data_IF_345617153327
#
_entry.id   IF_345617153327
#
_cell.length_a   1.000
_cell.length_b   1.000
_cell.length_c   1.000
_cell.angle_alpha   90.00
_cell.angle_beta   90.00
_cell.angle_gamma   90.00
#
_symmetry.space_group_name_H-M   'P 1'
#
loop_
_entity.id
_entity.type
_entity.pdbx_description
1 polymer ?
#
# COMPACT_ATOMS: atom_id res chain seq x y z
N UNK A 1 -2.98 -33.16 12.62
CA UNK A 1 -3.54 -33.48 12.69
C UNK A 1 -5.30 -33.53 14.22
N UNK A 2 -4.84 -33.12 14.92
CA UNK A 2 -5.67 -32.49 16.35
C UNK A 2 -6.35 -30.99 15.64
N UNK A 3 -5.94 -30.24 14.84
CA UNK A 3 -7.27 -29.01 14.32
C UNK A 3 -7.84 -28.80 13.18
N UNK A 4 -9.08 -29.76 12.88
CA UNK A 4 -9.77 -30.51 12.12
C UNK A 4 -10.73 -29.24 11.59
N UNK A 5 -11.23 -29.25 10.40
CA UNK A 5 -12.40 -28.46 10.12
C UNK A 5 -13.14 -27.31 10.24
N UNK A 6 -13.57 -26.96 9.08
CA UNK A 6 -14.04 -25.63 8.78
C UNK A 6 -15.54 -25.21 9.65
N UNK A 7 -16.03 -26.16 11.08
CA UNK A 7 -16.90 -26.37 11.38
C UNK A 7 -16.76 -27.05 12.65
N UNK A 8 -15.77 -26.70 13.28
CA UNK A 8 -15.65 -27.06 14.77
C UNK A 8 -16.26 -25.09 15.79
N UNK A 9 -16.73 -25.30 16.43
CA UNK A 9 -17.09 -24.08 17.18
C UNK A 9 -15.97 -23.65 18.23
N UNK A 10 -16.06 -22.41 18.42
CA UNK A 10 -14.55 -21.67 19.29
C UNK A 10 -14.23 -21.92 20.27
N UNK A 11 -15.19 -22.81 20.83
CA UNK A 11 -14.64 -23.34 22.71
C UNK A 11 -14.25 -24.60 21.87
N UNK A 12 -14.42 -25.51 21.27
CA UNK A 12 -13.44 -26.50 20.80
C UNK A 12 -12.37 -26.61 20.37
N UNK A 13 -12.50 -25.42 19.37
CA UNK A 13 -10.89 -25.25 18.88
C UNK A 13 -9.93 -24.41 19.77
N UNK A 14 -10.55 -23.44 21.05
CA UNK A 14 -10.13 -23.67 22.18
C UNK A 14 -9.18 -24.44 23.30
N UNK A 15 -10.20 -24.92 23.33
CA UNK A 15 -9.89 -26.91 24.07
C UNK A 15 -8.99 -27.37 23.38
N UNK A 16 -8.87 -27.92 22.13
CA UNK A 16 -7.35 -28.58 21.48
C UNK A 16 -6.63 -27.76 21.62
N UNK A 17 -6.84 -26.19 21.31
CA UNK A 17 -5.12 -25.42 21.86
C UNK A 17 -4.66 -25.54 22.92
N UNK A 18 -5.50 -25.29 24.30
CA UNK A 18 -5.05 -25.95 25.15
C UNK A 18 -4.69 -27.26 25.59
N UNK A 19 -5.35 -28.29 25.25
CA UNK A 19 -4.69 -29.44 25.64
C UNK A 19 -3.59 -29.77 24.26
N UNK A 20 -3.16 -29.03 23.13
CA UNK A 20 -2.17 -29.07 22.14
C UNK A 20 -0.87 -28.43 23.30
N UNK A 21 -1.25 -27.57 23.65
CA UNK A 21 -0.56 -26.50 24.38
C UNK A 21 0.42 -27.42 25.71
N UNK A 22 -0.07 -27.73 26.58
CA UNK A 22 -0.33 -28.48 27.58
C UNK A 22 1.10 -30.02 27.20
N UNK A 23 0.44 -30.41 26.34
CA UNK A 23 1.04 -31.32 25.87
C UNK A 23 2.14 -31.40 25.28
N UNK A 24 2.39 -30.47 24.76
CA UNK A 24 3.78 -30.12 23.70
C UNK A 24 4.96 -29.54 24.93
N UNK A 25 4.41 -29.02 26.13
CA UNK A 25 4.89 -28.39 27.09
C UNK A 25 5.70 -29.56 27.85
N UNK A 26 4.60 -30.42 28.28
CA UNK A 26 5.12 -31.29 28.95
C UNK A 26 5.79 -32.60 28.17
N UNK A 27 6.20 -32.72 26.92
CA UNK A 27 6.52 -33.59 26.06
C UNK A 27 7.63 -33.60 25.74
N UNK A 28 7.61 -32.06 24.87
CA UNK A 28 8.44 -31.84 24.15
C UNK A 28 8.81 -30.21 24.67
N UNK A 29 9.67 -30.06 25.82
CA UNK A 29 9.98 -29.08 26.13
C UNK A 29 11.29 -28.54 25.65
N UNK A 30 12.04 -29.29 25.24
CA UNK A 30 13.23 -28.97 24.62
C UNK A 30 12.99 -28.45 22.68
N UNK A 31 11.75 -28.77 22.40
CA UNK A 31 11.29 -28.04 20.98
C UNK A 31 10.14 -26.84 21.19
N UNK A 32 9.38 -27.05 22.34
CA UNK A 32 8.09 -26.86 22.38
C UNK A 32 8.00 -25.34 21.51
N UNK A 33 9.16 -24.11 21.94
CA UNK A 33 9.15 -22.73 20.94
C UNK A 33 9.18 -23.05 19.67
N UNK A 34 9.91 -24.15 19.20
CA UNK A 34 10.18 -23.90 17.52
C UNK A 34 8.55 -24.74 16.56
N UNK A 35 7.96 -25.56 17.98
CA UNK A 35 6.70 -26.43 17.44
C UNK A 35 5.60 -24.93 17.26
N UNK A 36 5.55 -23.99 18.18
CA UNK A 36 5.05 -23.11 18.31
C UNK A 36 5.09 -21.99 17.66
N UNK A 37 6.24 -21.70 17.26
CA UNK A 37 6.70 -20.64 15.88
C UNK A 37 6.10 -20.95 14.96
N UNK A 38 6.17 -22.31 14.33
CA UNK A 38 5.75 -23.25 13.28
C UNK A 38 4.23 -22.81 12.77
N UNK A 39 3.12 -22.93 14.71
CA UNK A 39 1.85 -22.58 14.75
C UNK A 39 1.98 -21.26 14.41
N UNK A 40 2.22 -20.87 14.71
CA UNK A 40 1.98 -18.86 15.05
C UNK A 40 2.41 -18.51 13.37
N UNK A 41 3.09 -19.23 12.06
CA UNK A 41 3.42 -19.14 11.03
C UNK A 41 2.80 -19.68 10.15
N UNK A 42 2.40 -20.84 10.73
CA UNK A 42 1.34 -21.58 9.59
C UNK A 42 -0.69 -20.82 9.50
N UNK A 43 -0.90 -20.39 11.03
CA UNK A 43 -1.82 -19.80 11.16
C UNK A 43 -2.36 -18.18 10.38
N UNK A 44 -1.17 -17.77 10.84
CA UNK A 44 -0.84 -15.86 10.21
C UNK A 44 -0.79 -15.96 8.66
N UNK A 45 -0.85 -16.73 8.17
CA UNK A 45 -0.60 -17.31 6.27
C UNK A 45 -2.38 -17.80 5.80
N UNK A 46 -2.69 -18.59 6.59
CA UNK A 46 -3.91 -19.23 6.21
C UNK A 46 -5.21 -19.36 7.32
N UNK A 47 -4.95 -18.91 8.03
CA UNK A 47 -6.74 -19.17 8.76
C UNK A 47 -6.17 -18.30 10.62
N UNK A 48 -6.49 -16.64 10.02
CA UNK A 48 -6.77 -15.87 11.54
C UNK A 48 -7.56 -15.91 12.36
N UNK A 49 -8.71 -16.47 12.08
CA UNK A 49 -9.55 -17.50 12.94
C UNK A 49 -9.05 -18.42 14.27
N UNK A 50 -8.33 -18.85 13.70
CA UNK A 50 -7.73 -20.11 14.07
C UNK A 50 -6.18 -19.28 15.07
N UNK A 51 -5.80 -18.36 14.55
CA UNK A 51 -4.31 -17.76 15.34
C UNK A 51 -5.00 -16.78 16.21
N UNK A 52 -5.77 -16.04 16.36
CA UNK A 52 -6.61 -15.44 17.38
C UNK A 52 -7.21 -16.38 18.46
N UNK A 53 -7.24 -17.50 18.46
CA UNK A 53 -7.71 -18.57 19.14
C UNK A 53 -6.50 -19.15 19.88
N UNK A 54 -5.66 -18.89 18.90
CA UNK A 54 -4.14 -19.32 19.85
C UNK A 54 -3.57 -18.73 20.56
N UNK A 55 -3.44 -17.63 20.17
CA UNK A 55 -3.08 -16.28 20.76
C UNK A 55 -3.62 -16.19 22.01
N UNK A 56 -5.33 -16.19 22.24
CA UNK A 56 -5.95 -15.70 23.35
C UNK A 56 -5.57 -16.92 24.37
N UNK A 57 -5.49 -18.62 23.92
CA UNK A 57 -5.06 -19.43 24.71
C UNK A 57 -3.29 -19.16 25.10
N UNK A 58 -2.67 -18.46 24.63
CA UNK A 58 -1.24 -18.29 24.89
C UNK A 58 -1.21 -17.17 25.94
N UNK A 59 -2.47 -15.99 26.22
CA UNK A 59 -2.54 -15.52 27.30
C UNK A 59 -3.04 -15.79 28.51
N UNK A 60 -3.32 -17.09 28.25
CA UNK A 60 -3.92 -17.48 29.58
C UNK A 60 -2.49 -18.07 30.52
N UNK A 61 -2.61 -17.59 32.06
CA UNK A 61 -1.44 -17.43 33.01
C UNK A 61 -0.75 -18.52 32.59
N UNK A 62 -1.24 -20.22 32.39
CA UNK A 62 -0.57 -21.36 32.33
C UNK A 62 0.28 -21.33 31.15
N UNK A 63 0.29 -20.50 29.95
CA UNK A 63 1.06 -20.64 29.00
C UNK A 63 1.74 -19.41 28.66
N UNK A 64 1.60 -18.42 29.15
CA UNK A 64 2.12 -16.75 28.50
C UNK A 64 3.55 -16.49 28.46
N UNK A 65 4.31 -17.66 29.34
CA UNK A 65 5.84 -17.68 29.41
C UNK A 65 6.53 -18.32 28.67
N UNK A 66 5.37 -18.75 27.69
CA UNK A 66 6.04 -19.82 26.29
C UNK A 66 6.27 -18.81 25.24
N UNK A 67 5.71 -16.99 25.10
CA UNK A 67 5.82 -16.27 24.35
C UNK A 67 7.32 -15.86 24.08
N UNK A 68 7.59 -16.15 25.85
CA UNK A 68 9.21 -14.89 25.88
C UNK A 68 10.46 -16.30 25.20
N UNK A 69 9.94 -17.51 25.18
CA UNK A 69 11.11 -17.81 23.96
C UNK A 69 10.89 -18.19 22.68
N UNK A 70 9.77 -17.22 21.87
CA UNK A 70 9.46 -17.28 20.48
C UNK A 70 10.20 -16.57 19.92
N UNK A 71 11.41 -16.68 18.59
CA UNK A 71 11.55 -15.53 17.66
C UNK A 71 10.92 -14.54 17.26
N UNK A 72 11.69 -13.35 17.58
CA UNK A 72 10.84 -12.03 16.97
C UNK A 72 10.15 -11.59 15.61
N UNK A 73 10.98 -12.63 14.24
CA UNK A 73 10.02 -12.84 13.41
C UNK A 73 8.66 -13.62 13.30
N UNK A 74 8.80 -14.51 14.18
CA UNK A 74 7.67 -15.02 14.29
C UNK A 74 5.99 -14.62 14.97
N UNK A 75 6.45 -13.55 16.13
CA UNK A 75 5.98 -12.89 17.16
C UNK A 75 5.65 -11.75 16.41
N UNK A 76 6.76 -11.30 15.50
CA UNK A 76 5.70 -10.18 14.05
C UNK A 76 4.95 -10.58 13.27
N UNK A 77 5.09 -11.64 12.93
CA UNK A 77 4.41 -11.99 11.39
C UNK A 77 2.48 -12.51 12.58
N UNK A 78 2.62 -12.98 14.00
CA UNK A 78 1.83 -13.46 14.67
C UNK A 78 0.84 -11.91 14.64
N UNK A 79 1.87 -11.04 15.31
CA UNK A 79 0.93 -9.71 15.95
C UNK A 79 0.30 -8.63 14.61
N UNK A 80 1.29 -9.00 13.18
CA UNK A 80 0.50 -8.83 12.03
C UNK A 80 -0.73 -9.04 11.64
N UNK A 81 -0.83 -10.32 11.83
CA UNK A 81 -2.00 -10.68 11.84
C UNK A 81 -3.41 -10.46 13.18
N UNK A 82 -3.06 -10.49 13.90
CA UNK A 82 -3.64 -10.58 15.08
C UNK A 82 -4.13 -9.24 15.29
N UNK A 83 -3.60 -8.53 15.16
CA UNK A 83 -3.79 -6.64 15.74
C UNK A 83 -5.07 -6.60 14.60
N UNK A 84 -5.14 -6.73 13.96
CA UNK A 84 -6.21 -6.78 12.50
C UNK A 84 -7.17 -7.49 12.68
N UNK A 85 -7.72 -8.40 13.28
CA UNK A 85 -8.36 -9.95 13.30
C UNK A 85 -9.65 -9.53 14.54
N UNK A 86 -8.59 -9.56 15.67
CA UNK A 86 -9.12 -9.40 17.28
C UNK A 86 -10.35 -8.59 16.91
N UNK A 87 -11.14 -9.05 17.62
CA UNK A 87 -12.14 -8.07 18.65
C UNK A 87 -11.80 -7.64 19.89
N UNK A 88 -11.07 -8.43 20.84
CA UNK A 88 -10.86 -8.14 22.06
C UNK A 88 -9.72 -7.47 22.12
N UNK A 89 -9.61 -6.10 22.35
CA UNK A 89 -8.49 -4.87 22.07
C UNK A 89 -7.90 -5.07 23.64
N UNK A 90 -8.21 -5.71 24.72
CA UNK A 90 -7.80 -5.91 25.92
C UNK A 90 -6.55 -6.96 25.92
N UNK A 91 -6.68 -8.16 24.87
CA UNK A 91 -6.00 -9.17 24.60
C UNK A 91 -4.79 -8.64 23.92
N UNK A 92 -5.05 -7.82 22.49
CA UNK A 92 -4.31 -6.94 21.91
C UNK A 92 -3.46 -6.34 23.11
N UNK A 93 -3.99 -5.71 23.73
CA UNK A 93 -2.65 -4.78 24.76
C UNK A 93 -2.18 -5.73 25.36
N UNK A 94 -2.55 -7.14 25.69
CA UNK A 94 -1.84 -8.27 27.19
C UNK A 94 -0.68 -8.19 26.08
N UNK A 95 -1.31 -8.70 24.72
CA UNK A 95 -0.58 -9.50 23.70
C UNK A 95 1.15 -8.53 23.33
N UNK A 96 1.04 -7.41 22.87
CA UNK A 96 1.79 -6.45 22.71
C UNK A 96 2.67 -6.29 23.93
N UNK A 97 2.18 -6.31 25.00
CA UNK A 97 3.26 -6.00 26.43
C UNK A 97 4.12 -7.10 26.39
N UNK A 98 3.47 -8.48 26.98
CA UNK A 98 4.35 -9.39 26.76
C UNK A 98 5.05 -9.60 25.87
N UNK A 99 4.60 -9.67 24.61
CA UNK A 99 5.86 -9.56 23.24
C UNK A 99 6.47 -8.17 23.60
N UNK A 100 6.81 -7.11 24.47
CA UNK A 100 7.45 -6.15 24.42
C UNK A 100 8.85 -6.46 23.59
N UNK A 101 9.56 -7.17 24.33
CA UNK A 101 11.09 -7.29 23.80
C UNK A 101 11.23 -7.82 22.47
N UNK A 102 10.38 -9.00 21.77
CA UNK A 102 10.53 -8.87 20.51
C UNK A 102 9.87 -8.06 19.62
N UNK A 103 8.98 -7.25 19.93
CA UNK A 103 8.47 -6.35 19.30
C UNK A 103 9.07 -5.00 18.99
N UNK A 104 9.70 -4.53 20.35
CA UNK A 104 10.64 -3.05 20.33
C UNK A 104 11.09 -2.83 19.19
N UNK A 105 11.81 -3.45 18.48
CA UNK A 105 12.56 -3.14 17.01
C UNK A 105 11.67 -3.49 16.03
N UNK A 106 10.24 -3.64 16.03
CA UNK A 106 9.59 -3.68 15.09
C UNK A 106 9.00 -2.48 14.73
N UNK A 107 7.48 -2.83 13.21
CA UNK A 107 6.68 -1.34 13.88
C UNK A 107 6.07 -1.15 15.17
N UNK A 108 5.53 -2.10 15.40
CA UNK A 108 5.15 -2.06 16.80
C UNK A 108 5.37 -1.26 17.80
N UNK A 109 6.65 -0.82 18.19
CA UNK A 109 7.32 0.00 18.75
C UNK A 109 6.73 1.23 19.32
N UNK A 110 5.71 2.11 18.60
CA UNK A 110 5.04 3.43 18.37
C UNK A 110 3.82 2.79 19.35
N UNK A 111 3.26 1.34 19.25
CA UNK A 111 2.13 1.29 19.72
C UNK A 111 2.55 1.15 21.32
N UNK A 112 3.66 0.01 21.60
CA UNK A 112 4.16 -0.21 22.89
C UNK A 112 4.65 1.06 23.87
N UNK A 113 5.15 2.44 23.05
CA UNK A 113 4.93 3.42 23.65
C UNK A 113 3.72 4.41 24.08
N UNK A 114 3.32 4.04 22.91
CA UNK A 114 1.79 4.52 23.27
C UNK A 114 0.81 4.08 24.49
N UNK A 115 1.02 2.79 24.76
CA UNK A 115 0.41 2.05 25.64
C UNK A 115 0.72 2.41 26.76
N UNK A 116 1.96 2.90 26.88
CA UNK A 116 2.51 3.68 28.25
C UNK A 116 1.65 4.85 28.80
N UNK A 117 1.72 5.76 27.43
CA UNK A 117 1.38 7.07 27.60
C UNK A 117 -0.16 7.69 28.03
N UNK A 118 -1.19 6.91 26.96
CA UNK A 118 -2.42 7.10 27.11
C UNK A 118 -3.43 6.15 27.83
N UNK A 119 -4.76 6.79 28.12
CA UNK A 119 -5.50 5.90 29.09
C UNK A 119 -5.94 4.47 27.97
N UNK A 120 -6.48 3.68 28.90
CA UNK A 120 -6.57 2.43 27.98
C UNK A 120 -7.80 2.85 26.88
N UNK A 121 -8.78 3.67 27.13
CA UNK A 121 -9.88 3.71 26.50
C UNK A 121 -10.00 4.81 25.29
N UNK A 122 -8.76 5.46 25.21
CA UNK A 122 -8.25 6.11 24.08
C UNK A 122 -7.03 5.03 23.42
N UNK A 123 -6.51 4.37 24.00
CA UNK A 123 -6.00 3.36 23.17
C UNK A 123 -6.76 3.01 22.46
N UNK A 124 -8.01 2.40 22.59
CA UNK A 124 -8.78 1.12 22.57
C UNK A 124 -9.52 1.95 21.07
N UNK A 125 -9.74 3.17 21.05
CA UNK A 125 -10.19 3.76 20.22
C UNK A 125 -9.33 3.85 18.68
N UNK A 126 -7.68 4.34 19.62
CA UNK A 126 -6.67 4.21 18.42
C UNK A 126 -6.35 2.62 17.45
N UNK A 127 -6.73 1.87 18.53
CA UNK A 127 -6.97 0.20 17.73
C UNK A 127 -7.65 0.19 16.28
N UNK A 128 -9.08 0.37 17.30
CA UNK A 128 -10.47 0.37 16.65
C UNK A 128 -10.47 1.14 15.06
N UNK A 129 -9.76 2.05 15.64
CA UNK A 129 -9.86 3.35 14.09
C UNK A 129 -8.72 2.45 12.99
N UNK A 130 -7.51 2.00 13.59
CA UNK A 130 -6.27 1.55 12.75
C UNK A 130 -6.62 0.55 12.05
N UNK A 131 -7.58 -0.60 12.82
CA UNK A 131 -8.81 -1.53 11.96
C UNK A 131 -9.30 -1.00 10.88
N UNK A 132 -9.98 -0.44 11.13
CA UNK A 132 -10.92 -0.39 10.38
C UNK A 132 -10.52 0.36 9.28
N UNK A 133 -9.56 1.59 9.30
CA UNK A 133 -8.81 2.13 8.09
C UNK A 133 -8.00 0.48 7.45
N UNK A 134 -7.14 0.06 8.28
CA UNK A 134 -6.42 -1.42 7.25
C UNK A 134 -7.32 -2.08 7.14
N UNK A 135 -8.90 -2.30 7.38
CA UNK A 135 -9.72 -2.75 6.21
C UNK A 135 -10.45 -2.15 5.42
N UNK A 136 -10.51 -0.72 5.04
CA UNK A 136 -10.86 -0.11 4.26
C UNK A 136 -9.30 0.04 3.64
N UNK A 137 -8.67 -0.18 3.54
CA UNK A 137 -6.99 -0.25 2.66
C UNK A 137 -7.12 -1.68 2.36
N UNK A 138 -7.57 -2.53 2.43
CA UNK A 138 -7.42 -3.70 2.12
C UNK A 138 -8.23 -4.36 0.86
N UNK A 139 -9.44 -3.46 1.39
CA UNK A 139 -10.99 -3.47 0.37
C UNK A 139 -10.61 -2.38 -0.35
N UNK A 140 -9.89 -1.71 -0.57
CA UNK A 140 -9.51 -0.32 -1.58
C UNK A 140 -8.77 -1.33 -2.46
N UNK A 141 -7.93 -2.30 -2.30
CA UNK A 141 -6.74 -3.24 -3.14
C UNK A 141 -7.20 -3.70 -4.59
N UNK A 142 -6.66 -3.24 -6.20
CA UNK A 142 -7.42 -3.85 -7.07
C UNK A 142 -7.03 -5.27 -7.19
N UNK A 143 -8.77 -5.82 -7.63
CA UNK A 143 -8.68 -7.13 -7.81
C UNK A 143 -7.31 -7.54 -9.14
N UNK A 144 -7.14 -9.23 -8.66
CA UNK A 144 -6.52 -9.54 -9.84
C UNK A 144 -7.23 -9.48 -11.54
N UNK A 145 -8.22 -9.46 -11.23
CA UNK A 145 -8.97 -9.61 -12.41
C UNK A 145 -8.70 -8.48 -13.20
N UNK A 146 -8.92 -7.27 -12.63
CA UNK A 146 -9.14 -5.77 -13.01
C UNK A 146 -7.01 -5.42 -12.80
N UNK A 147 -6.50 -5.80 -12.84
CA UNK A 147 -4.77 -5.41 -12.51
C UNK A 147 -4.08 -4.92 -14.32
N UNK A 148 -4.82 -5.62 -15.17
CA UNK A 148 -4.36 -5.21 -16.65
C UNK A 148 -4.59 -4.67 -17.06
N UNK A 149 -3.95 -3.62 -17.96
CA UNK A 149 -4.15 -2.49 -18.45
C UNK A 149 -4.01 -1.36 -17.99
N UNK A 150 -3.48 -1.38 -16.22
CA UNK A 150 -2.91 0.31 -15.88
C UNK A 150 -2.68 1.16 -17.02
N UNK A 151 -3.14 2.74 -17.12
CA UNK A 151 -2.68 3.26 -17.87
C UNK A 151 -2.64 4.46 -17.64
N UNK A 152 -1.36 4.94 -18.15
CA UNK A 152 -1.33 6.82 -17.63
C UNK A 152 -1.56 7.78 -18.62
N UNK A 153 -2.59 8.64 -18.46
CA UNK A 153 -2.20 9.70 -19.69
C UNK A 153 -1.52 10.86 -19.14
N UNK A 154 -0.84 11.53 -20.32
CA UNK A 154 -0.08 12.52 -20.43
C UNK A 154 0.17 13.47 -21.54
N UNK A 155 1.17 14.51 -21.36
CA UNK A 155 1.22 15.50 -22.90
C UNK A 155 2.47 14.26 -23.47
N UNK A 156 2.39 14.21 -24.58
CA UNK A 156 3.24 13.89 -25.53
C UNK A 156 5.09 14.53 -25.49
N UNK A 157 4.95 15.29 -25.26
CA UNK A 157 6.61 16.44 -24.79
C UNK A 157 6.83 15.13 -23.33
N UNK A 158 6.29 14.35 -23.07
CA UNK A 158 6.58 13.90 -21.22
C UNK A 158 7.42 12.56 -21.94
N UNK A 159 6.71 11.94 -23.36
CA UNK A 159 7.66 10.97 -23.79
C UNK A 159 8.80 10.69 -23.58
N UNK A 160 9.96 11.43 -24.31
CA UNK A 160 11.39 11.23 -24.12
C UNK A 160 11.81 11.71 -22.45
N UNK A 161 11.09 11.70 -21.45
CA UNK A 161 11.30 11.71 -20.04
C UNK A 161 11.23 10.17 -19.64
N UNK A 162 10.00 9.65 -20.07
CA UNK A 162 9.73 8.37 -20.06
C UNK A 162 10.31 6.97 -20.57
N UNK A 163 10.41 7.65 -21.86
CA UNK A 163 11.56 6.67 -22.25
C UNK A 163 13.07 7.06 -22.25
N UNK A 164 13.29 7.63 -21.03
CA UNK A 164 15.23 8.02 -20.46
C UNK A 164 15.56 7.35 -20.76
N UNK A 165 16.71 7.16 -21.23
CA UNK A 165 17.50 6.04 -21.62
C UNK A 165 18.88 6.39 -20.65
N UNK A 166 19.82 5.56 -20.11
CA UNK A 166 20.89 5.39 -19.66
C UNK A 166 21.96 5.73 -20.76
N UNK A 167 22.86 6.41 -20.36
CA UNK A 167 23.78 6.84 -21.21
C UNK A 167 25.36 6.73 -20.96
N UNK A 168 26.68 6.65 -21.71
CA UNK A 168 27.58 5.59 -21.25
C UNK A 168 28.40 7.36 -21.30
N UNK A 169 29.85 7.07 -20.81
CA UNK A 169 30.78 8.35 -20.86
C UNK A 169 30.94 9.34 -22.19
N UNK A 170 30.37 8.79 -23.23
CA UNK A 170 30.35 9.34 -24.53
C UNK A 170 29.31 9.93 -24.58
N UNK A 171 28.33 9.75 -24.00
CA UNK A 171 26.85 10.53 -24.01
C UNK A 171 26.33 9.71 -24.85
N UNK A 172 26.42 8.52 -24.88
CA UNK A 172 25.85 7.47 -26.08
C UNK A 172 24.61 6.58 -25.36
N UNK A 173 23.50 6.38 -25.84
CA UNK A 173 22.80 5.58 -24.75
C UNK A 173 22.91 3.96 -24.61
N UNK A 174 22.99 3.36 -23.75
CA UNK A 174 23.40 2.24 -23.85
C UNK A 174 22.35 1.17 -24.20
N UNK A 175 23.09 0.05 -24.94
CA UNK A 175 21.65 -1.10 -25.44
C UNK A 175 22.42 -2.24 -25.08
N UNK A 176 20.95 -2.76 -24.97
CA UNK A 176 21.32 -4.50 -24.63
C UNK A 176 20.32 -5.21 -25.20
N UNK A 177 20.65 -6.63 -25.50
CA UNK A 177 19.56 -7.06 -26.78
C UNK A 177 18.71 -5.74 -27.49
N UNK A 178 19.54 -5.15 -27.77
CA UNK A 178 18.62 -4.16 -28.94
C UNK A 178 17.93 -3.49 -28.31
N UNK A 179 17.94 -3.81 -27.10
CA UNK A 179 16.74 -2.52 -26.51
C UNK A 179 17.85 -1.35 -25.41
N UNK A 180 16.99 -0.36 -25.54
CA UNK A 180 17.93 0.75 -25.01
C UNK A 180 17.61 0.32 -23.07
N UNK A 181 18.74 0.64 -22.54
CA UNK A 181 18.45 0.68 -21.09
C UNK A 181 18.02 1.26 -20.77
N UNK A 182 16.95 1.45 -20.16
CA UNK A 182 16.43 2.69 -19.50
C UNK A 182 16.64 2.95 -18.48
N UNK A 183 16.68 4.86 -18.30
CA UNK A 183 17.28 5.19 -16.90
C UNK A 183 15.72 5.87 -15.88
N UNK A 184 14.48 6.14 -17.01
CA UNK A 184 13.68 6.90 -16.64
C UNK A 184 12.84 5.55 -15.35
N UNK A 185 12.65 7.23 -14.29
CA UNK A 185 12.17 6.02 -13.14
C UNK A 185 10.37 6.40 -12.79
N UNK A 186 10.08 6.07 -12.44
CA UNK A 186 8.34 6.25 -11.45
C UNK A 186 8.66 7.15 -10.58
N UNK A 187 7.65 8.44 -10.78
CA UNK A 187 7.63 9.73 -10.50
C UNK A 187 6.27 9.31 -9.40
N UNK A 188 6.27 9.85 -8.06
CA UNK A 188 5.09 9.87 -6.76
C UNK A 188 5.40 11.23 -6.39
N UNK A 189 4.10 11.99 -6.79
CA UNK A 189 4.15 13.75 -6.78
C UNK A 189 3.69 13.29 -5.07
N UNK A 190 3.56 14.62 -4.70
CA UNK A 190 2.53 14.75 -2.91
C UNK A 190 1.41 14.67 -3.03
N UNK A 191 0.59 13.83 -2.53
CA UNK A 191 -0.78 13.77 -2.78
C UNK A 191 -1.46 15.72 -2.32
N UNK A 192 -0.76 16.57 -1.89
CA UNK A 192 -1.31 17.79 -1.99
C UNK A 192 -1.21 18.46 -3.19
N UNK A 193 -1.28 17.83 -4.14
CA UNK A 193 -0.94 18.64 -5.62
C UNK A 193 -1.75 18.06 -6.36
N UNK A 194 -2.87 17.29 -6.21
CA UNK A 194 -4.35 16.23 -6.89
C UNK A 194 -4.87 17.59 -7.01
N UNK A 195 -5.92 17.06 -8.39
CA UNK A 195 -6.28 18.64 -9.48
C UNK A 195 -7.90 18.71 -8.96
N UNK A 196 -8.03 17.49 -7.87
CA UNK A 196 -9.52 17.69 -7.22
C UNK A 196 -8.99 18.37 -6.27
N UNK A 197 -10.31 19.84 -5.68
CA UNK A 197 -9.82 20.44 -4.48
C UNK A 197 -10.41 19.31 -3.66
N UNK A 198 -11.31 18.64 -3.51
CA UNK A 198 -12.40 18.12 -2.56
C UNK A 198 -11.33 16.63 -1.54
N UNK A 199 -10.42 16.56 -3.36
CA UNK A 199 -9.58 15.03 -2.88
C UNK A 199 -8.97 15.19 -1.56
N UNK A 200 -9.23 14.58 -0.48
CA UNK A 200 -8.13 13.92 1.09
C UNK A 200 -9.02 14.46 1.99
N UNK A 201 -10.21 15.96 1.16
CA UNK A 201 -11.03 16.38 2.55
C UNK A 201 -12.20 15.54 2.66
N UNK A 202 -12.52 15.26 1.14
CA UNK A 202 -13.98 13.84 2.12
C UNK A 202 -14.38 13.59 2.87
N UNK A 203 -12.99 12.35 3.11
CA UNK A 203 -13.51 11.81 4.61
C UNK A 203 -13.87 12.45 6.08
N UNK A 204 -13.00 13.92 5.82
CA UNK A 204 -13.32 14.85 7.18
C UNK A 204 -14.82 15.21 7.07
N UNK A 205 -15.38 15.30 5.82
CA UNK A 205 -16.86 15.75 5.46
C UNK A 205 -17.22 14.86 5.97
N UNK A 206 -17.04 13.17 6.07
CA UNK A 206 -18.26 12.43 6.16
C UNK A 206 -18.29 12.30 7.60
N UNK A 207 -17.16 12.18 8.47
CA UNK A 207 -16.70 12.18 9.77
C UNK A 207 -17.44 13.41 10.68
N UNK A 208 -17.90 14.56 9.43
CA UNK A 208 -18.37 15.69 10.61
C UNK A 208 -17.23 16.41 11.59
N UNK A 209 -16.24 16.10 10.70
CA UNK A 209 -14.42 16.52 11.37
C UNK A 209 -14.32 18.11 11.22
N UNK A 210 -13.85 19.07 11.94
CA UNK A 210 -13.44 20.29 11.21
C UNK A 210 -12.32 20.28 10.43
N UNK A 211 -12.28 21.23 9.40
CA UNK A 211 -11.03 21.41 8.53
C UNK A 211 -9.95 21.52 8.92
N UNK A 212 -8.63 20.67 8.57
CA UNK A 212 -7.24 20.86 8.45
C UNK A 212 -6.62 22.19 8.25
N UNK A 213 -5.70 22.64 8.77
CA UNK A 213 -5.16 24.19 8.68
C UNK A 213 -4.71 23.83 6.99
N UNK A 214 -4.81 24.81 6.30
CA UNK A 214 -3.62 24.95 5.02
C UNK A 214 -2.53 24.87 4.79
N UNK A 215 -1.79 24.32 5.37
CA UNK A 215 -0.29 24.42 6.22
C UNK A 215 0.15 23.03 6.28
N UNK A 216 -0.96 22.09 6.51
CA UNK A 216 -0.42 20.53 6.32
C UNK A 216 -0.08 19.98 5.14
N UNK A 217 0.81 19.50 5.34
CA UNK A 217 2.17 18.41 3.94
C UNK A 217 1.17 17.22 4.49
N UNK A 218 0.92 16.81 3.36
CA UNK A 218 0.41 14.79 3.58
C UNK A 218 2.14 14.25 3.21
N UNK A 219 2.65 13.35 4.47
CA UNK A 219 3.58 12.21 3.99
C UNK A 219 3.34 11.40 2.95
N UNK A 220 2.61 11.24 2.13
CA UNK A 220 1.89 10.62 0.96
C UNK A 220 2.40 11.21 -0.21
N UNK A 221 2.97 10.02 -1.19
CA UNK A 221 2.93 10.42 -2.68
C UNK A 221 2.29 9.35 -3.25
N UNK A 222 2.15 9.51 -4.83
CA UNK A 222 1.09 8.91 -4.99
C UNK A 222 1.36 9.15 -6.91
N UNK A 223 0.93 8.16 -7.78
CA UNK A 223 0.61 7.91 -9.08
C UNK A 223 -0.66 7.89 -9.59
N UNK A 224 -1.44 8.04 -10.30
CA UNK A 224 -2.40 7.97 -10.70
C UNK A 224 -2.50 7.36 -12.05
N UNK A 225 -3.19 6.40 -11.88
CA UNK A 225 -3.48 5.11 -13.38
C UNK A 225 -5.18 5.39 -13.27
N UNK A 226 -5.40 4.49 -15.00
CA UNK A 226 -6.28 4.01 -14.61
C UNK A 226 -6.95 3.10 -15.86
N UNK A 227 -7.76 2.32 -15.80
CA UNK A 227 -8.14 0.85 -16.73
C UNK A 227 -9.02 1.58 -18.23
N UNK A 228 -8.98 2.85 -18.31
CA UNK A 228 -9.60 3.45 -19.32
C UNK A 228 -8.71 3.89 -20.58
N UNK A 229 -7.97 2.70 -20.77
CA UNK A 229 -6.99 3.28 -21.64
C UNK A 229 -7.42 3.98 -23.17
N UNK A 230 -8.95 4.04 -23.63
CA UNK A 230 -8.62 5.00 -24.88
C UNK A 230 -10.03 5.91 -24.27
N UNK A 231 -10.54 6.78 -24.05
CA UNK A 231 -11.61 6.80 -23.20
C UNK A 231 -11.59 8.14 -23.41
N UNK A 232 -12.69 8.83 -23.80
CA UNK A 232 -13.03 11.02 -24.42
C UNK A 232 -12.64 11.44 -22.99
N UNK A 233 -13.32 11.39 -22.21
CA UNK A 233 -13.02 12.12 -20.48
C UNK A 233 -11.32 12.29 -20.35
N UNK A 234 -11.20 11.44 -20.53
CA UNK A 234 -9.72 11.23 -20.16
C UNK A 234 -8.51 11.86 -21.33
N UNK A 235 -9.17 11.72 -22.34
CA UNK A 235 -8.07 12.49 -23.62
C UNK A 235 -8.52 13.68 -23.45
N UNK A 236 -9.98 14.41 -23.28
CA UNK A 236 -10.18 15.76 -22.62
C UNK A 236 -9.56 16.35 -21.53
N UNK A 237 -9.41 15.32 -20.48
CA UNK A 237 -8.54 15.77 -19.16
C UNK A 237 -7.25 15.87 -18.95
N UNK A 238 -6.77 14.56 -19.22
CA UNK A 238 -4.96 14.69 -19.18
C UNK A 238 -4.61 14.09 -20.19
N UNK A 239 -4.99 13.93 -21.45
CA UNK A 239 -4.74 13.59 -22.73
C UNK A 239 -4.19 14.62 -23.30
N UNK A 240 -3.90 16.17 -22.53
CA UNK A 240 -4.09 17.30 -23.77
C UNK A 240 -4.66 17.56 -24.75
N UNK A 241 -6.57 17.56 -24.44
CA UNK A 241 -7.22 17.80 -25.37
C UNK A 241 -7.45 16.40 -26.57
N UNK A 242 -7.14 15.33 -26.31
CA UNK A 242 -6.85 14.58 -27.54
C UNK A 242 -5.34 14.54 -28.32
N UNK A 243 -4.62 15.50 -27.73
CA UNK A 243 -3.20 15.64 -28.48
C UNK A 243 -1.80 15.00 -27.57
N UNK A 244 -1.94 14.40 -26.51
CA UNK A 244 -1.55 13.66 -25.54
C UNK A 244 -1.21 12.07 -26.35
N UNK A 245 -0.51 11.53 -25.33
CA UNK A 245 -0.45 9.85 -25.74
C UNK A 245 -1.00 9.20 -23.92
N UNK A 246 -1.63 8.04 -23.67
CA UNK A 246 -1.64 6.76 -23.14
C UNK A 246 -0.60 5.90 -22.94
N UNK A 247 -0.08 5.65 -22.36
CA UNK A 247 1.06 4.85 -21.56
C UNK A 247 0.41 3.76 -20.87
N UNK A 248 0.17 2.65 -21.55
CA UNK A 248 -0.20 1.24 -20.84
C UNK A 248 0.88 1.06 -19.99
N UNK A 249 1.13 0.42 -18.25
CA UNK A 249 2.21 -0.07 -17.99
C UNK A 249 2.63 -1.70 -18.31
N UNK A 250 3.76 -2.04 -17.89
CA UNK A 250 3.51 -3.71 -17.90
C UNK A 250 3.25 -4.21 -16.75
N UNK A 251 2.21 -5.42 -17.07
CA UNK A 251 1.24 -6.01 -15.74
C UNK A 251 2.05 -6.77 -14.47
N UNK A 252 3.66 -6.92 -15.19
CA UNK A 252 4.49 -7.60 -14.06
C UNK A 252 4.98 -7.01 -13.03
N UNK A 253 4.68 -5.40 -13.33
CA UNK A 253 4.83 -4.50 -11.97
C UNK A 253 4.15 -4.26 -10.89
N UNK A 254 3.20 -4.85 -11.15
CA UNK A 254 1.77 -4.59 -10.37
C UNK A 254 1.75 -6.61 -9.68
N UNK A 255 1.18 -6.26 -8.16
CA UNK A 255 1.03 -7.37 -7.01
C UNK A 255 -0.11 -7.49 -6.44
N UNK A 256 -1.12 -8.16 -5.93
CA UNK A 256 -1.88 -8.62 -5.07
C UNK A 256 -1.78 -9.11 -4.07
N UNK A 257 -1.82 -7.81 -2.74
CA UNK A 257 -1.27 -8.87 -1.46
C UNK A 257 -2.25 -8.99 -0.83
N UNK A 258 -2.48 -10.65 -0.32
CA UNK A 258 -3.27 -11.51 0.08
C UNK A 258 -4.27 -10.82 1.82
N UNK A 259 -3.19 -10.01 2.62
CA UNK A 259 -3.17 -10.22 3.95
C UNK A 259 -3.62 -8.95 3.90
N UNK A 260 -4.01 -8.45 5.33
CA UNK A 260 -4.36 -6.89 5.84
C UNK A 260 -2.94 -6.41 6.00
N UNK A 261 -1.60 -7.27 6.96
CA UNK A 261 -0.36 -6.69 7.71
C UNK A 261 0.68 -6.38 6.73
N UNK A 262 0.05 -7.30 5.31
CA UNK A 262 1.27 -6.98 4.66
C UNK A 262 1.46 -5.64 3.91
N UNK A 263 0.74 -4.58 3.89
CA UNK A 263 0.93 -3.19 3.98
C UNK A 263 0.64 -2.44 4.89
N UNK A 264 1.44 -2.10 5.79
CA UNK A 264 1.84 -0.87 6.04
C UNK A 264 2.50 -0.08 5.19
N UNK A 265 1.31 0.92 4.51
CA UNK A 265 1.92 2.14 3.56
C UNK A 265 3.08 3.49 5.03
N UNK A 266 2.93 3.42 5.87
CA UNK A 266 4.09 4.00 6.75
C UNK A 266 4.72 3.20 7.15
N UNK A 267 6.15 3.61 6.69
CA UNK A 267 7.19 2.98 7.16
C UNK A 267 7.28 3.45 8.76
N UNK A 268 7.54 2.63 9.85
CA UNK A 268 7.91 2.90 10.98
C UNK A 268 9.17 3.15 11.25
N UNK A 269 9.56 3.83 12.09
CA UNK A 269 11.44 4.30 12.51
C UNK A 269 12.58 3.34 12.69
N UNK A 270 11.85 1.86 12.52
CA UNK A 270 12.82 0.66 12.30
C UNK A 270 12.91 0.00 10.88
N UNK A 271 11.94 0.17 10.07
CA UNK A 271 12.33 0.05 8.60
C UNK A 271 12.84 0.90 8.04
N UNK A 272 13.24 2.31 8.33
CA UNK A 272 14.30 3.34 7.98
C UNK A 272 15.35 2.94 8.23
N UNK A 273 15.68 2.64 9.42
CA UNK A 273 17.07 2.31 9.98
C UNK A 273 17.55 1.21 8.88
N UNK A 274 16.94 0.09 8.46
CA UNK A 274 17.44 -1.27 7.79
C UNK A 274 17.39 -0.57 6.80
N UNK A 275 16.94 0.29 6.00
CA UNK A 275 17.12 1.07 4.50
C UNK A 275 18.35 1.59 4.43
N UNK A 276 18.38 2.47 5.66
CA UNK A 276 19.85 3.33 6.40
C UNK A 276 21.27 2.53 5.93
N UNK A 277 20.80 1.03 7.04
CA UNK A 277 21.56 0.15 6.93
C UNK A 277 22.01 -0.58 5.80
N UNK A 278 21.23 -0.58 4.74
CA UNK A 278 21.05 -1.55 3.63
C UNK A 278 22.27 -0.57 2.41
N UNK A 279 21.64 0.54 2.67
CA UNK A 279 22.66 1.40 1.73
C UNK A 279 23.56 1.93 2.16
N UNK A 280 24.62 1.90 3.33
CA UNK A 280 25.01 2.34 4.06
C UNK A 280 26.57 1.39 3.55
N UNK A 281 26.58 0.16 3.21
CA UNK A 281 27.72 -0.81 2.99
C UNK A 281 28.27 -0.61 2.26
N UNK A 282 28.94 0.53 1.20
CA UNK A 282 30.08 1.08 0.46
C UNK A 282 31.30 1.66 0.95
N UNK A 283 31.82 0.02 1.41
CA UNK A 283 33.09 0.25 2.30
C UNK A 283 34.20 -0.52 1.14
N UNK A 284 34.73 -0.27 0.21
CA UNK A 284 35.66 -0.69 -0.51
C UNK A 284 35.95 -2.33 0.08
N UNK A 285 35.03 -3.13 -0.64
CA UNK A 285 35.95 -4.31 -1.62
C UNK A 285 34.85 -4.93 -2.42
N UNK A 286 35.95 -4.85 -4.17
CA UNK A 286 34.88 -5.33 -5.12
C UNK A 286 33.94 -6.88 -4.95
N UNK A 287 32.63 -6.29 -4.93
CA UNK A 287 31.25 -6.76 -4.87
C UNK A 287 31.44 -8.28 -5.90
N UNK A 288 31.42 -9.70 -5.17
CA UNK A 288 30.64 -10.76 -6.06
C UNK A 288 29.81 -10.06 -6.44
N UNK A 289 29.56 -10.20 -8.06
CA UNK A 289 27.99 -9.70 -8.44
C UNK A 289 26.87 -10.59 -8.24
N UNK A 290 26.13 -10.76 -7.46
CA UNK A 290 24.81 -10.76 -7.02
C UNK A 290 23.65 -10.00 -7.94
N UNK A 291 23.11 -11.43 -8.27
CA UNK A 291 22.19 -10.88 -9.23
C UNK A 291 20.82 -9.56 -8.76
N UNK A 292 20.52 -9.16 -9.82
CA UNK A 292 19.72 -7.47 -9.08
C UNK A 292 18.78 -8.30 -8.40
N UNK A 293 18.57 -7.34 -6.90
CA UNK A 293 16.85 -7.58 -6.28
C UNK A 293 15.71 -7.29 -7.59
N UNK A 294 15.03 -8.37 -7.40
CA UNK A 294 13.71 -8.44 -8.19
C UNK A 294 13.11 -7.22 -7.46
N UNK A 295 13.12 -6.60 -9.04
CA UNK A 295 12.44 -5.08 -8.52
C UNK A 295 11.35 -4.80 -7.70
N UNK A 296 11.04 -4.61 -6.55
CA UNK A 296 9.77 -4.18 -5.90
C UNK A 296 8.35 -3.77 -6.96
N UNK A 297 7.17 -4.63 -6.55
CA UNK A 297 6.26 -4.86 -7.32
C UNK A 297 5.43 -3.48 -6.45
N UNK A 298 4.33 -2.96 -7.39
CA UNK A 298 3.54 -1.97 -7.09
C UNK A 298 2.21 -2.70 -6.09
N UNK A 299 1.99 -2.31 -5.34
CA UNK A 299 0.18 -2.65 -5.01
C UNK A 299 -0.40 -1.46 -5.13
N UNK A 300 -0.95 -1.75 -6.78
CA UNK A 300 -2.56 -0.74 -6.69
C UNK A 300 -3.55 -0.41 -6.27
N UNK A 301 -4.40 0.44 -5.67
CA UNK A 301 -5.54 0.98 -4.99
C UNK A 301 -6.75 1.70 -5.71
N UNK A 302 -8.32 0.87 -5.77
CA UNK A 302 -9.14 1.70 -6.47
C UNK A 302 -9.29 2.88 -6.01
N UNK A 303 -9.88 4.00 -6.27
CA UNK A 303 -10.54 4.62 -5.98
C UNK A 303 -12.16 4.43 -5.38
N UNK A 304 -12.67 5.22 -4.43
CA UNK A 304 -13.83 5.28 -3.73
C UNK A 304 -14.47 5.88 -4.16
N UNK A 305 -15.68 6.56 -5.02
CA UNK A 305 -16.26 7.57 -5.12
C UNK A 305 -16.87 7.80 -3.95
N UNK A 306 -17.93 9.12 -4.14
CA UNK A 306 -18.30 9.43 -2.88
C UNK A 306 -19.10 10.54 -2.95
N UNK A 307 -20.48 10.50 -2.76
CA UNK A 307 -21.27 11.74 -2.66
C UNK A 307 -21.36 11.93 -1.10
N UNK A 308 -22.70 12.73 -0.95
CA UNK A 308 -22.64 12.62 0.79
C UNK A 308 -23.65 11.72 1.56
N UNK A 309 -24.08 11.03 0.58
CA UNK A 309 -24.81 10.09 1.26
C UNK A 309 -24.11 8.20 0.71
N UNK A 310 -23.59 8.29 0.04
CA UNK A 310 -23.16 6.73 -0.80
C UNK A 310 -22.01 6.89 -1.93
N UNK A 311 -21.41 5.41 -1.55
CA UNK A 311 -20.23 5.18 -2.43
C UNK A 311 -20.53 4.59 -3.89
N UNK A 312 -19.55 5.03 -4.59
CA UNK A 312 -19.73 4.43 -6.00
C UNK A 312 -18.06 3.80 -6.26
N UNK A 313 -18.09 3.11 -7.39
CA UNK A 313 -16.77 2.72 -7.92
C UNK A 313 -17.33 1.38 -8.91
N UNK A 314 -16.83 1.49 -10.16
CA UNK A 314 -17.06 0.54 -11.34
C UNK A 314 -16.39 -0.44 -10.56
N UNK A 315 -15.31 -0.40 -10.02
CA UNK A 315 -14.24 -1.83 -10.02
C UNK A 315 -14.43 -2.24 -8.30
N UNK A 316 -15.32 -2.54 -7.82
CA UNK A 316 -16.10 -2.63 -6.91
C UNK A 316 -17.27 -3.43 -6.78
N UNK A 317 -17.34 -4.74 -6.55
CA UNK A 317 -18.56 -5.48 -5.98
C UNK A 317 -19.37 -5.13 -5.45
N UNK A 318 -20.91 -4.56 -5.40
CA UNK A 318 -21.41 -4.00 -4.58
C UNK A 318 -21.61 -4.14 -2.69
N UNK A 319 -21.14 -5.92 -2.89
CA UNK A 319 -21.38 -6.22 -1.27
C UNK A 319 -19.41 -5.77 -0.92
N UNK A 320 -18.56 -5.53 -1.42
CA UNK A 320 -17.72 -4.28 -0.69
C UNK A 320 -17.56 -3.41 -0.67
N UNK A 321 -18.21 -2.60 -1.60
CA UNK A 321 -18.68 -1.04 -1.08
C UNK A 321 -19.63 -1.11 0.14
N UNK A 322 -20.47 -1.76 0.24
CA UNK A 322 -21.44 -2.08 1.63
C UNK A 322 -20.82 -1.88 2.79
N UNK A 323 -19.57 -3.06 2.82
CA UNK A 323 -18.52 -3.39 4.11
C UNK A 323 -17.59 -2.03 3.72
N UNK A 324 -17.32 -1.53 3.11
CA UNK A 324 -17.04 0.26 2.68
C UNK A 324 -17.24 0.99 3.94
N UNK A 325 -18.91 0.83 3.23
CA UNK A 325 -19.29 1.96 4.03
C UNK A 325 -20.18 1.73 5.69
N UNK A 326 -19.86 0.72 6.08
CA UNK A 326 -19.90 -0.25 7.50
C UNK A 326 -18.71 0.10 8.23
N UNK A 327 -17.54 0.04 7.27
CA UNK A 327 -15.97 0.88 8.39
C UNK A 327 -15.64 2.00 8.29
N UNK A 328 -16.64 2.96 7.49
CA UNK A 328 -16.54 4.15 7.75
C UNK A 328 -17.50 5.05 9.09
N UNK A 329 -18.98 4.19 8.71
CA UNK A 329 -19.31 4.25 10.07
C UNK A 329 -18.94 4.21 11.24
N UNK A 330 -18.36 2.60 11.17
CA UNK A 330 -17.83 2.66 12.55
C UNK A 330 -16.81 3.52 12.58
N UNK A 331 -15.61 4.16 11.51
CA UNK A 331 -14.66 5.01 12.20
C UNK A 331 -15.18 6.55 12.45
N UNK A 332 -16.69 6.96 12.10
CA UNK A 332 -16.92 8.08 12.94
C UNK A 332 -17.92 8.19 14.06
N UNK A 333 -18.07 6.61 14.51
CA UNK A 333 -18.47 6.63 15.44
C UNK A 333 -17.16 6.57 16.66
N UNK A 334 -15.91 5.72 16.50
CA UNK A 334 -14.96 6.07 17.03
C UNK A 334 -14.24 7.42 16.88
N UNK A 335 -14.66 7.91 15.99
CA UNK A 335 -13.84 9.48 15.93
C UNK A 335 -14.55 10.29 16.57
N UNK A 336 -16.07 10.19 17.23
CA UNK A 336 -16.79 11.11 17.77
C UNK A 336 -16.65 10.55 19.50
N UNK A 337 -16.98 9.10 19.39
CA UNK A 337 -16.47 8.84 21.09
C UNK A 337 -14.62 9.32 21.62
N UNK A 338 -14.39 9.42 20.35
CA UNK A 338 -12.04 9.67 20.96
C UNK A 338 -12.25 10.92 21.39
N UNK A 339 -11.27 11.48 22.55
CA UNK A 339 -10.24 12.29 22.97
C UNK A 339 -9.26 12.90 21.69
N UNK A 340 -8.66 11.98 20.91
CA UNK A 340 -8.04 11.77 20.43
C UNK A 340 -7.89 11.98 19.14
N UNK A 341 -9.09 13.11 18.33
CA UNK A 341 -9.35 13.45 17.16
C UNK A 341 -8.09 13.36 16.26
N UNK A 342 -7.33 13.84 16.99
CA UNK A 342 -5.37 13.99 16.23
C UNK A 342 -4.98 13.07 15.34
N UNK A 343 -4.73 12.08 16.52
CA UNK A 343 -3.96 11.05 16.82
C UNK A 343 -4.92 9.84 15.23
N UNK A 344 -6.26 10.04 15.69
CA UNK A 344 -7.08 9.23 14.38
C UNK A 344 -7.40 9.76 12.98
N UNK A 345 -7.09 11.42 12.53
CA UNK A 345 -6.70 11.65 11.64
C UNK A 345 -5.44 11.14 10.82
N UNK A 346 -4.51 11.43 11.89
CA UNK A 346 -2.92 11.21 11.49
C UNK A 346 -3.09 9.39 10.47
N UNK A 347 -4.20 8.21 11.50
CA UNK A 347 -4.00 7.00 11.16
C UNK A 347 -5.50 7.37 9.51
N UNK A 348 -5.85 7.98 9.48
CA UNK A 348 -6.78 7.87 8.14
C UNK A 348 -6.07 8.26 6.86
N UNK A 349 -4.36 9.08 7.66
CA UNK A 349 -3.70 9.61 6.01
C UNK A 349 -3.33 8.62 5.29
N UNK A 350 -3.31 7.65 5.80
CA UNK A 350 -3.22 6.50 5.12
C UNK A 350 -4.28 5.70 3.97
N UNK A 351 -5.62 6.15 4.46
CA UNK A 351 -6.67 5.76 3.00
C UNK A 351 -7.31 7.01 2.63
N UNK A 352 -7.62 7.97 3.03
CA UNK A 352 -8.35 9.81 2.73
C UNK A 352 -8.13 9.89 1.13
N UNK A 353 -6.70 9.84 0.50
CA UNK A 353 -6.44 9.89 -0.99
C UNK A 353 -6.41 8.92 -1.74
N UNK A 354 -7.68 7.68 -1.66
CA UNK A 354 -8.17 6.57 -2.15
C UNK A 354 -9.85 7.08 -2.43
N UNK A 355 -10.01 8.57 -1.53
CA UNK A 355 -11.35 8.77 -1.84
C UNK A 355 -11.49 10.20 -2.79
N UNK A 356 -12.60 9.45 -3.35
CA UNK A 356 -13.20 11.09 -4.37
C UNK A 356 -13.98 11.48 -5.09
N UNK A 357 -14.80 12.52 -5.42
CA UNK A 357 -16.28 12.42 -5.37
C UNK A 357 -16.52 11.98 -6.82
N UNK A 358 -17.72 11.50 -6.91
CA UNK A 358 -19.41 10.82 -7.62
C UNK A 358 -18.99 11.32 -8.78
N UNK A 359 -18.59 12.89 -9.39
CA UNK A 359 -18.63 13.48 -10.27
C UNK A 359 -17.19 12.55 -10.90
N UNK A 360 -16.30 12.12 -10.63
CA UNK A 360 -15.08 11.80 -11.38
C UNK A 360 -15.33 9.81 -11.02
N UNK A 361 -16.16 9.89 -11.12
CA UNK A 361 -16.73 7.96 -11.22
C UNK A 361 -16.21 7.30 -12.79
N UNK A 362 -16.60 8.06 -13.79
CA UNK A 362 -16.11 7.89 -14.96
C UNK A 362 -14.23 7.64 -15.42
N UNK A 363 -13.48 8.15 -14.34
CA UNK A 363 -12.12 7.88 -14.70
C UNK A 363 -11.59 6.26 -14.34
N UNK A 364 -12.74 5.82 -13.35
CA UNK A 364 -11.77 4.51 -13.07
C UNK A 364 -10.37 4.32 -13.00
N UNK A 365 -9.92 5.40 -11.79
CA UNK A 365 -8.74 5.99 -11.25
C UNK A 365 -8.61 4.89 -10.59
N UNK A 366 -6.82 4.07 -10.84
CA UNK A 366 -6.48 3.36 -9.41
C UNK A 366 -4.91 4.09 -9.13
N UNK A 367 -4.85 4.28 -7.97
CA UNK A 367 -3.61 4.69 -7.74
C UNK A 367 -2.63 4.16 -6.79
N UNK A 368 -1.29 4.43 -6.97
CA UNK A 368 -0.02 3.55 -6.86
C UNK A 368 -0.02 4.78 -5.69
N UNK A 369 0.80 4.07 -4.52
CA UNK A 369 0.96 4.93 -2.92
C UNK A 369 2.19 4.84 -3.01
N UNK A 370 3.01 5.96 -2.10
CA UNK A 370 4.27 5.55 -1.73
C UNK A 370 3.76 6.76 -0.19
N UNK A 371 4.58 6.24 0.72
CA UNK A 371 5.21 7.33 2.18
C UNK A 371 6.57 7.29 1.67
N UNK A 372 6.78 8.86 2.64
CA UNK A 372 8.13 9.46 2.21
C UNK A 372 8.27 10.25 3.72
N UNK A 373 8.91 9.78 4.99
CA UNK A 373 8.98 11.06 6.13
C UNK A 373 9.00 12.83 5.38
N UNK A 374 8.58 13.65 5.80
CA UNK A 374 9.00 14.95 5.18
C UNK A 374 10.58 15.54 5.54
N UNK A 375 11.70 14.91 6.19
CA UNK A 375 12.44 15.21 6.32
C UNK A 375 13.64 14.33 5.53
N UNK A 376 12.61 13.33 4.36
CA UNK A 376 13.74 12.56 4.06
C UNK A 376 14.49 13.09 2.82
N UNK A 377 15.57 12.56 2.91
CA UNK A 377 16.21 13.09 1.15
C UNK A 377 16.14 12.24 0.14
N UNK A 378 15.46 11.27 0.23
CA UNK A 378 14.84 10.80 -0.87
C UNK A 378 13.75 11.52 -1.79
N UNK A 379 12.96 12.66 -1.31
CA UNK A 379 12.61 13.72 -1.54
C UNK A 379 13.65 14.64 -2.53
N UNK A 380 12.56 14.52 -3.71
CA UNK A 380 13.27 15.39 -4.83
C UNK A 380 12.06 16.71 -5.56
N UNK A 381 12.49 17.45 -5.92
CA UNK A 381 12.02 18.91 -6.15
C UNK A 381 12.08 18.84 -8.39
N UNK A 382 10.72 18.69 -8.56
CA UNK A 382 10.19 18.89 -10.12
C UNK A 382 10.20 20.65 -10.32
N UNK A 383 11.19 21.52 -11.05
CA UNK A 383 11.33 22.66 -11.70
C UNK A 383 10.68 22.84 -12.67
N UNK A 384 10.31 21.68 -13.47
CA UNK A 384 9.88 22.02 -14.81
C UNK A 384 8.19 22.40 -15.45
N UNK A 385 7.67 22.60 -14.02
CA UNK A 385 5.79 22.84 -14.35
C UNK A 385 5.78 24.62 -14.56
N UNK A 386 4.84 24.66 -13.98
CA UNK A 386 4.03 25.93 -14.09
C UNK A 386 4.30 27.12 -13.65
N UNK A 387 5.43 27.17 -12.88
CA UNK A 387 6.20 28.14 -12.36
C UNK A 387 6.37 27.80 -10.28
N UNK A 388 5.69 26.75 -9.94
CA UNK A 388 5.75 26.26 -8.74
C UNK A 388 6.59 25.21 -8.51
N UNK A 389 7.38 24.71 -7.98
CA UNK A 389 8.24 23.52 -7.91
C UNK A 389 7.23 22.50 -7.09
N UNK A 390 7.48 21.06 -7.64
CA UNK A 390 6.69 20.23 -6.94
C UNK A 390 7.45 19.23 -6.80
N UNK A 391 7.18 18.50 -5.63
CA UNK A 391 7.95 17.47 -4.57
C UNK A 391 7.46 16.47 -5.05
N UNK A 392 8.50 15.44 -5.79
CA UNK A 392 8.03 13.74 -5.90
C UNK A 392 9.57 12.96 -5.31
N UNK A 393 8.99 11.71 -5.24
CA UNK A 393 9.31 10.97 -4.92
C UNK A 393 9.55 10.11 -5.89
N UNK A 394 11.00 8.91 -6.13
CA UNK A 394 11.25 7.82 -7.53
C UNK A 394 10.91 6.76 -6.23
N UNK A 395 10.87 5.48 -7.35
CA UNK A 395 10.69 4.60 -6.92
C UNK A 395 12.29 3.47 -7.99
N UNK A 396 12.99 2.73 -7.28
CA UNK A 396 14.15 1.66 -7.17
C UNK A 396 13.56 0.92 -8.72
N UNK A 397 14.04 0.52 -10.19
CA UNK A 397 13.86 -0.23 -11.28
C UNK A 397 13.13 0.98 -11.86
N UNK A 398 13.13 0.35 -13.57
CA UNK A 398 12.93 1.40 -14.59
C UNK A 398 11.37 1.15 -15.58
N UNK A 399 11.12 2.30 -15.63
CA UNK A 399 10.22 1.92 -16.38
C UNK A 399 9.87 1.21 -17.56
N UNK A 400 9.20 0.20 -17.15
CA UNK A 400 8.46 -0.77 -18.26
C UNK A 400 7.49 -0.43 -19.03
N UNK A 401 7.27 -0.05 -20.17
CA UNK A 401 5.88 0.25 -21.03
C UNK A 401 5.79 -1.32 -21.95
N UNK A 402 4.04 -1.62 -21.63
CA UNK A 402 3.78 -2.62 -22.52
C UNK A 402 3.29 -1.87 -23.87
N UNK A 403 2.56 -0.51 -23.95
CA UNK A 403 2.04 0.11 -24.85
C UNK A 403 1.90 1.80 -24.65
N UNK A 404 1.89 2.43 -26.16
CA UNK A 404 1.30 3.58 -26.08
C UNK A 404 0.42 3.89 -26.86
N UNK A 405 -0.60 4.43 -26.73
CA UNK A 405 -1.40 4.58 -27.33
C UNK A 405 -1.26 6.41 -27.76
N UNK A 406 -1.25 7.06 -29.24
CA UNK A 406 -1.44 7.98 -29.47
C UNK A 406 -2.86 8.69 -29.34
N UNK A 407 -3.36 9.94 -29.27
CA UNK A 407 -4.18 10.67 -28.57
C UNK A 407 -4.75 10.83 -30.12
N UNK A 408 -6.03 11.29 -30.52
CA UNK A 408 -6.49 11.49 -31.96
C UNK A 408 -6.42 12.87 -32.55
N UNK A 409 -5.76 13.49 -31.73
CA UNK A 409 -5.12 14.91 -32.62
C UNK A 409 -3.88 14.80 -32.52
N UNK A 410 -2.96 13.59 -32.54
CA UNK A 410 -1.76 13.70 -32.92
C UNK A 410 -1.70 13.09 -33.89
N UNK A 411 -0.46 14.17 -34.75
CA UNK A 411 -0.59 14.02 -36.10
C UNK A 411 1.06 14.04 -35.96
N UNK A 412 1.82 12.92 -37.29
CA UNK A 412 2.73 12.76 -37.27
C UNK A 412 3.40 11.43 -36.58
N UNK A 413 2.51 10.73 -36.17
CA UNK A 413 2.90 9.33 -35.52
C UNK A 413 4.25 8.54 -35.99
N UNK A 414 4.05 8.68 -37.66
CA UNK A 414 5.04 8.23 -38.17
C UNK A 414 6.59 8.41 -37.76
N UNK A 415 6.70 9.97 -37.56
CA UNK A 415 7.96 10.68 -37.20
C UNK A 415 8.34 10.14 -35.32
N UNK A 416 8.01 9.97 -34.89
CA UNK A 416 7.41 9.37 -33.28
C UNK A 416 8.18 7.52 -33.27
N UNK A 417 7.28 6.90 -33.97
CA UNK A 417 7.00 5.83 -34.00
C UNK A 417 8.79 5.15 -33.85
N UNK A 418 9.48 5.50 -34.87
CA UNK A 418 11.05 5.12 -34.79
C UNK A 418 11.76 5.24 -33.46
N UNK A 419 11.38 6.21 -32.72
CA UNK A 419 11.88 6.70 -31.42
C UNK A 419 11.68 5.43 -30.59
N UNK A 420 10.23 5.29 -30.47
CA UNK A 420 9.72 4.36 -29.39
C UNK A 420 10.51 3.18 -29.66
N UNK A 421 10.46 2.86 -31.11
CA UNK A 421 10.47 1.60 -31.55
C UNK A 421 12.34 1.36 -31.14
N UNK A 422 13.20 2.57 -31.40
CA UNK A 422 14.44 2.60 -31.33
C UNK A 422 14.43 2.45 -29.82
N UNK A 423 14.17 2.71 -28.81
CA UNK A 423 14.26 2.81 -27.55
C UNK A 423 13.87 1.06 -27.29
N UNK A 424 12.75 0.74 -27.32
CA UNK A 424 12.21 -0.65 -27.20
C UNK A 424 11.35 -0.84 -28.32
N UNK A 425 11.67 -1.96 -29.32
CA UNK A 425 10.91 -2.92 -30.25
C UNK A 425 9.36 -3.64 -30.00
N UNK A 426 9.48 -4.03 -28.56
CA UNK A 426 8.54 -4.55 -28.18
C UNK A 426 7.68 -3.65 -27.55
N UNK A 427 7.65 -2.58 -27.31
CA UNK A 427 6.37 -2.23 -26.84
C UNK A 427 5.13 -1.69 -27.96
N UNK A 428 3.88 -1.69 -27.65
CA UNK A 428 3.00 -2.09 -28.55
C UNK A 428 2.69 -0.44 -28.95
N UNK A 429 2.39 -0.16 -30.03
CA UNK A 429 1.87 1.19 -30.61
C UNK A 429 0.18 1.03 -30.96
N UNK A 430 -0.23 1.87 -30.39
CA UNK A 430 -2.17 2.16 -31.20
C UNK A 430 -2.04 3.50 -31.27
N UNK A 431 -3.27 3.52 -31.97
CA UNK A 431 -4.05 5.14 -32.20
C UNK A 431 -5.43 4.81 -31.47
N UNK A 432 -6.00 6.10 -30.92
CA UNK A 432 -6.88 5.99 -30.33
C UNK A 432 -8.17 5.98 -31.62
N UNK A 433 -9.16 5.05 -31.11
CA UNK A 433 -10.14 5.51 -31.92
C UNK A 433 -11.48 6.12 -31.88
N UNK A 434 -11.01 7.18 -31.22
CA UNK A 434 -12.11 8.13 -30.57
C UNK A 434 -12.05 9.21 -32.07
N UNK A 435 -13.54 9.21 -32.30
CA UNK A 435 -13.71 10.27 -33.26
C UNK A 435 -14.11 12.13 -32.94
N UNK A 436 -13.09 12.30 -32.39
CA UNK A 436 -12.90 13.85 -31.49
C UNK A 436 -13.45 15.04 -32.09
N UNK A 437 -14.20 15.49 -31.96
CA UNK A 437 -14.82 16.71 -32.63
C UNK A 437 -13.81 17.78 -32.34
#
# INVERSE_FOLDING_TARGET
MIIGGKEEGKEVAKVAFTQALSYMNDRFPKKHHSLLERFLIFFSQGNEEKLCLLIETLLESEFIDLLNGIEATAIIKATDCYFYTSENWANVREFLSVCKEQLSESKYAYWLDMLHKAKDKDIDHLFKATKACKTILHLLRVNPKDLTHLSHYTALETLPKILLGEKDDDGRMIRKNGKVEMAGRYRFYNANYMNDPEEGKLLHKWLEAEEESVGQVSPFYLMSLTTESDHLPMWVQYGRDGKGICVTLHDDLFEVKNSRAEHELIARATDLKQQEDEEETDGQDKPKISPPKEGERFTPYRICYMSDTSLYGNLFDPAELEKIEEELANLKDIFTASSQKKEIYQIMEEIRFLFKSADYVTENEVRLLKYADLKSDKILLDETGDGVPRLYVEQDGHVKIKKITFGPKVYNESKIVPYIKFCDPEIEIGVSGIHFR
#
